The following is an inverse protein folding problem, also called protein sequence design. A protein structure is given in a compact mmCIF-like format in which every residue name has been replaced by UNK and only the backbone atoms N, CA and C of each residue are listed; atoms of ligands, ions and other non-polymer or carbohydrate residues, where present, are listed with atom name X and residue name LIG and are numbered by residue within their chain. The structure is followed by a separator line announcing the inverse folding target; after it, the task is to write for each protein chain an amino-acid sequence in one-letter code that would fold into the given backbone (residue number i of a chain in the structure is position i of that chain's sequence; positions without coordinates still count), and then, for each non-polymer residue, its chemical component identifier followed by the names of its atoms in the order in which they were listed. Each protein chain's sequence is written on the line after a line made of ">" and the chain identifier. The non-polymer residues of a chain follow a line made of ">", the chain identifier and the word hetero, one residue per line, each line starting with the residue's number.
data_IF_736921603199
#
_entry.id   IF_736921603199
#
_cell.length_a   1.000
_cell.length_b   1.000
_cell.length_c   1.000
_cell.angle_alpha   90.00
_cell.angle_beta   90.00
_cell.angle_gamma   90.00
#
_symmetry.space_group_name_H-M   'P 1'
#
loop_
_entity.id
_entity.type
_entity.pdbx_description
1 polymer ?
#
# COMPACT_ATOMS: atom_id res chain seq x y z
N UNK A 1 35.07 -75.41 -12.87
CA UNK A 1 35.42 -75.09 -11.55
C UNK A 1 36.19 -73.98 -11.26
N UNK A 2 35.64 -73.08 -10.82
CA UNK A 2 36.73 -72.19 -10.33
C UNK A 2 38.03 -71.56 -10.56
N UNK A 3 37.76 -69.87 -11.39
CA UNK A 3 37.76 -68.48 -10.69
C UNK A 3 39.08 -68.38 -9.67
N UNK A 4 40.03 -67.98 -9.60
CA UNK A 4 40.31 -66.54 -8.99
C UNK A 4 41.42 -65.89 -9.13
N UNK A 5 40.76 -64.57 -9.68
CA UNK A 5 40.86 -63.01 -9.23
C UNK A 5 41.83 -63.10 -8.76
N UNK A 6 43.10 -62.48 -9.29
CA UNK A 6 44.33 -61.53 -8.49
C UNK A 6 43.68 -60.23 -9.27
N UNK A 7 42.58 -59.83 -7.70
CA UNK A 7 41.83 -58.24 -7.57
C UNK A 7 43.04 -57.64 -7.06
N UNK A 8 43.13 -56.50 -8.19
CA UNK A 8 43.35 -55.02 -7.47
C UNK A 8 43.95 -54.55 -6.31
N UNK A 9 44.95 -55.18 -5.85
CA UNK A 9 45.59 -54.41 -4.88
C UNK A 9 46.69 -53.68 -4.67
N UNK A 10 46.51 -52.73 -5.77
CA UNK A 10 47.65 -51.84 -6.06
C UNK A 10 46.67 -50.32 -6.21
N UNK A 11 45.64 -50.05 -5.35
CA UNK A 11 45.46 -48.72 -5.33
C UNK A 11 46.08 -48.33 -4.07
N UNK A 12 47.33 -47.16 -4.53
CA UNK A 12 48.49 -46.32 -3.73
C UNK A 12 47.33 -45.21 -2.78
N UNK A 13 47.20 -45.89 -1.39
CA UNK A 13 46.67 -45.06 -0.51
C UNK A 13 48.26 -44.04 -0.39
N UNK A 14 48.01 -42.61 0.13
CA UNK A 14 48.57 -41.98 1.06
C UNK A 14 49.33 -42.35 1.59
N UNK A 15 50.71 -42.02 1.93
CA UNK A 15 51.56 -42.21 3.27
C UNK A 15 50.82 -40.88 3.73
N UNK A 16 51.18 -41.27 5.40
CA UNK A 16 50.42 -40.15 6.55
C UNK A 16 51.57 -40.12 7.74
N UNK A 17 51.54 -39.22 8.05
CA UNK A 17 52.37 -38.87 9.23
C UNK A 17 51.40 -39.11 10.40
N UNK A 18 51.89 -39.85 11.36
CA UNK A 18 51.83 -40.27 12.50
C UNK A 18 51.37 -38.88 13.63
N UNK A 19 49.88 -38.90 14.03
CA UNK A 19 49.57 -37.44 14.83
C UNK A 19 50.66 -37.34 16.25
N UNK A 20 50.63 -38.80 16.45
CA UNK A 20 51.30 -39.10 18.12
C UNK A 20 52.67 -38.64 17.90
N UNK A 21 53.51 -39.15 16.95
CA UNK A 21 54.70 -39.76 17.44
C UNK A 21 55.82 -38.73 16.08
N UNK A 22 54.73 -38.34 15.04
CA UNK A 22 55.60 -38.09 13.94
C UNK A 22 55.96 -38.74 12.68
N UNK A 23 55.77 -40.15 13.09
CA UNK A 23 56.26 -41.07 12.22
C UNK A 23 55.97 -41.10 10.69
N UNK A 24 56.19 -41.62 9.49
CA UNK A 24 56.00 -42.10 8.31
C UNK A 24 54.50 -43.59 8.91
N UNK A 25 53.60 -43.52 8.39
CA UNK A 25 52.77 -44.33 8.27
C UNK A 25 52.63 -44.86 7.10
N UNK A 26 52.68 -46.62 6.70
CA UNK A 26 52.44 -46.95 5.34
C UNK A 26 50.86 -46.77 5.11
N UNK A 27 50.04 -46.54 3.36
CA UNK A 27 49.39 -46.62 2.92
C UNK A 27 48.34 -48.08 3.58
N UNK A 28 47.73 -47.91 4.18
CA UNK A 28 46.40 -48.84 5.07
C UNK A 28 46.79 -49.82 6.22
N UNK A 29 48.16 -48.82 6.93
CA UNK A 29 47.86 -49.47 8.60
C UNK A 29 47.20 -48.74 9.34
N UNK A 30 46.29 -49.96 9.58
CA UNK A 30 45.44 -49.20 10.90
C UNK A 30 46.10 -48.76 12.22
N UNK A 31 47.35 -49.01 12.77
CA UNK A 31 47.90 -48.56 13.35
C UNK A 31 49.16 -48.01 13.07
N UNK A 32 50.24 -47.21 13.86
CA UNK A 32 51.01 -46.49 13.72
C UNK A 32 52.73 -47.95 14.30
N UNK A 33 53.27 -48.03 13.59
CA UNK A 33 54.38 -49.52 13.64
C UNK A 33 55.50 -48.59 14.84
N UNK A 34 55.68 -47.75 14.80
CA UNK A 34 56.61 -46.67 15.96
C UNK A 34 56.01 -46.76 17.07
N UNK A 35 54.79 -46.30 17.59
CA UNK A 35 54.37 -46.26 19.05
C UNK A 35 52.76 -46.90 19.21
N UNK A 36 52.50 -47.34 18.24
CA UNK A 36 51.22 -48.23 18.09
C UNK A 36 49.50 -47.37 18.27
N UNK A 37 49.58 -45.78 17.99
CA UNK A 37 48.26 -45.28 18.15
C UNK A 37 47.90 -45.43 16.45
N UNK A 38 46.65 -45.75 16.63
CA UNK A 38 45.62 -46.00 15.79
C UNK A 38 45.54 -44.90 14.90
N UNK A 39 45.99 -45.03 13.49
CA UNK A 39 46.00 -44.24 12.60
C UNK A 39 44.13 -43.64 11.89
N UNK A 40 44.22 -42.66 12.48
CA UNK A 40 42.62 -42.09 11.85
C UNK A 40 42.66 -41.51 10.54
N UNK A 41 42.26 -43.00 10.17
CA UNK A 41 42.54 -42.79 8.15
C UNK A 41 41.21 -44.35 7.35
N UNK A 42 40.96 -45.04 8.52
CA UNK A 42 39.89 -46.38 7.65
C UNK A 42 38.68 -45.73 7.52
N UNK A 43 38.27 -44.25 7.29
CA UNK A 43 37.14 -43.51 6.86
C UNK A 43 37.40 -43.85 5.48
N UNK A 44 37.18 -44.48 4.88
CA UNK A 44 36.66 -44.02 3.38
C UNK A 44 35.97 -42.55 3.23
N UNK A 45 37.37 -42.13 2.15
CA UNK A 45 36.33 -40.58 2.25
C UNK A 45 35.46 -40.67 1.73
N UNK A 46 33.62 -40.74 2.60
CA UNK A 46 32.61 -40.55 2.12
C UNK A 46 32.96 -39.09 1.04
N UNK A 47 32.76 -39.10 -0.44
CA UNK A 47 32.90 -38.55 -1.44
C UNK A 47 32.10 -36.92 -0.88
N UNK A 48 32.07 -36.01 -0.91
CA UNK A 48 31.84 -35.15 -0.09
C UNK A 48 30.44 -34.61 -0.69
N UNK A 49 29.34 -35.29 -0.07
CA UNK A 49 27.97 -35.51 0.00
C UNK A 49 27.53 -34.94 -1.00
N UNK A 50 27.08 -35.86 -1.93
CA UNK A 50 26.20 -35.01 -3.41
C UNK A 50 24.97 -34.12 -2.67
N UNK A 51 24.89 -32.88 -2.59
CA UNK A 51 23.69 -32.29 -2.07
C UNK A 51 22.51 -32.90 -2.48
N UNK A 52 21.48 -33.22 -1.83
CA UNK A 52 20.57 -34.33 -1.89
C UNK A 52 19.79 -33.05 -3.20
N UNK A 53 20.02 -33.98 -3.68
CA UNK A 53 18.95 -33.72 -6.10
C UNK A 53 17.94 -32.71 -5.17
N UNK A 54 16.99 -32.78 -4.40
CA UNK A 54 16.17 -31.23 -4.07
C UNK A 54 16.80 -30.05 -3.78
N UNK A 55 17.84 -29.86 -3.68
CA UNK A 55 18.73 -28.59 -2.90
C UNK A 55 19.35 -27.94 -4.26
N UNK A 56 19.64 -28.91 -5.06
CA UNK A 56 20.69 -28.43 -6.55
C UNK A 56 19.45 -27.91 -7.14
N UNK A 57 18.06 -28.52 -7.26
CA UNK A 57 17.11 -28.12 -8.26
C UNK A 57 16.85 -26.46 -7.65
N UNK A 58 16.68 -26.77 -6.13
CA UNK A 58 15.92 -25.38 -5.93
C UNK A 58 17.39 -24.48 -5.78
N UNK A 59 18.11 -24.39 -6.08
CA UNK A 59 19.01 -23.46 -6.15
C UNK A 59 19.69 -23.35 -7.47
N UNK A 60 18.53 -23.98 -8.39
CA UNK A 60 19.34 -23.71 -9.80
C UNK A 60 18.27 -22.78 -9.85
N UNK A 61 16.82 -23.06 -9.11
CA UNK A 61 15.69 -22.21 -9.49
C UNK A 61 16.11 -20.66 -9.01
N UNK A 62 16.55 -20.79 -7.83
CA UNK A 62 16.83 -19.31 -6.55
C UNK A 62 17.75 -18.61 -7.83
N UNK A 63 18.60 -19.01 -8.56
CA UNK A 63 20.02 -18.78 -9.08
C UNK A 63 19.38 -18.22 -10.03
N UNK A 64 18.68 -18.48 -10.88
CA UNK A 64 18.17 -18.65 -12.55
C UNK A 64 16.88 -17.54 -12.53
N UNK A 65 16.36 -17.09 -11.20
CA UNK A 65 14.99 -16.19 -10.84
C UNK A 65 16.10 -14.94 -10.03
N UNK A 66 16.59 -15.00 -9.21
CA UNK A 66 17.75 -14.31 -8.55
C UNK A 66 18.60 -13.17 -9.31
N UNK A 67 19.71 -13.96 -10.12
CA UNK A 67 20.15 -13.17 -11.36
C UNK A 67 19.56 -12.11 -12.22
N UNK A 68 18.53 -12.58 -12.61
CA UNK A 68 17.52 -11.43 -13.30
C UNK A 68 18.13 -9.79 -13.19
N UNK A 69 17.84 -9.03 -13.49
CA UNK A 69 18.08 -7.96 -13.31
C UNK A 69 16.44 -6.94 -12.59
N UNK A 70 16.52 -6.02 -12.19
CA UNK A 70 15.38 -5.53 -10.95
C UNK A 70 15.33 -3.65 -11.96
N UNK A 71 15.45 -3.66 -13.27
CA UNK A 71 16.21 -2.33 -13.92
C UNK A 71 14.78 -1.10 -13.67
N UNK A 72 13.25 -2.23 -13.65
CA UNK A 72 12.14 -1.44 -13.60
C UNK A 72 11.86 -0.95 -12.39
N UNK A 73 12.38 -1.86 -11.03
CA UNK A 73 12.19 -1.35 -10.12
C UNK A 73 12.51 -0.47 -9.53
N UNK A 74 13.98 -0.53 -9.41
CA UNK A 74 14.58 0.66 -9.32
C UNK A 74 14.65 2.34 -10.14
N UNK A 75 14.02 1.98 -11.15
CA UNK A 75 13.22 3.14 -12.34
C UNK A 75 12.46 3.67 -11.60
N UNK A 76 11.21 3.03 -11.12
CA UNK A 76 9.84 3.74 -10.42
C UNK A 76 10.53 4.05 -8.59
N UNK A 77 11.16 3.55 -7.93
CA UNK A 77 11.69 3.87 -7.07
C UNK A 77 12.61 5.30 -7.38
N UNK A 78 13.61 5.20 -8.06
CA UNK A 78 14.29 6.48 -8.42
C UNK A 78 12.53 7.96 -8.76
N UNK A 79 11.94 7.62 -9.83
CA UNK A 79 11.09 8.44 -10.22
C UNK A 79 10.07 8.81 -8.92
N UNK A 80 9.92 7.77 -8.16
CA UNK A 80 8.89 8.16 -6.88
C UNK A 80 10.10 9.18 -5.81
N UNK A 81 10.95 8.97 -5.19
CA UNK A 81 11.67 9.73 -4.95
C UNK A 81 12.21 11.23 -5.18
N UNK A 82 12.38 11.20 -6.91
CA UNK A 82 12.74 12.28 -7.47
C UNK A 82 11.27 13.48 -7.78
N UNK A 83 10.09 12.68 -8.16
CA UNK A 83 8.91 13.37 -7.75
C UNK A 83 8.67 14.09 -6.20
N UNK A 84 9.08 13.28 -5.19
CA UNK A 84 8.57 13.84 -3.67
C UNK A 84 9.33 14.81 -3.41
N UNK A 85 11.10 14.91 -4.14
CA UNK A 85 11.79 15.78 -4.21
C UNK A 85 11.35 16.87 -4.68
N UNK A 86 10.50 17.04 -5.94
CA UNK A 86 9.97 18.37 -6.73
C UNK A 86 8.54 19.01 -5.74
N UNK A 87 8.22 17.74 -5.10
CA UNK A 87 6.89 18.41 -4.54
C UNK A 87 7.17 18.97 -2.99
N UNK A 88 8.28 18.32 -2.83
CA UNK A 88 8.71 18.82 -1.51
C UNK A 88 9.15 20.52 -1.47
N UNK A 89 10.03 20.35 -2.40
CA UNK A 89 10.95 21.66 -3.07
C UNK A 89 9.43 22.87 -3.31
N UNK A 90 8.50 22.61 -3.48
CA UNK A 90 7.55 22.96 -4.13
C UNK A 90 5.80 23.69 -2.87
N UNK A 91 6.77 23.01 -1.61
CA UNK A 91 6.01 23.23 -0.06
C UNK A 91 4.99 22.50 -0.12
N UNK A 92 5.07 21.14 -0.66
CA UNK A 92 3.76 19.91 -0.50
C UNK A 92 3.52 19.17 1.17
N UNK A 93 4.83 19.58 1.87
CA UNK A 93 4.96 19.10 3.30
C UNK A 93 3.96 20.67 4.29
N UNK A 94 3.89 21.57 3.73
CA UNK A 94 3.00 22.34 4.39
C UNK A 94 2.19 22.48 3.98
N UNK A 95 1.36 22.36 2.50
CA UNK A 95 0.60 22.67 1.96
C UNK A 95 0.27 21.53 1.34
N UNK A 96 -1.08 21.17 1.09
CA UNK A 96 -1.58 19.79 0.48
C UNK A 96 -2.18 20.40 -1.20
N UNK A 97 -2.39 21.45 -1.20
CA UNK A 97 -2.89 21.86 -2.41
C UNK A 97 -1.44 21.69 -3.80
N UNK A 98 -0.57 21.68 -3.36
CA UNK A 98 1.24 21.43 -3.78
C UNK A 98 0.86 20.02 -4.63
N UNK A 99 0.55 19.34 -3.95
CA UNK A 99 -0.48 17.71 -4.12
C UNK A 99 -1.07 18.00 -5.11
N UNK A 100 -1.96 18.39 -5.11
CA UNK A 100 -3.65 18.84 -6.00
C UNK A 100 -2.63 19.45 -7.04
N UNK A 101 -1.91 20.58 -7.24
CA UNK A 101 -1.24 21.01 -8.34
C UNK A 101 -0.38 20.01 -9.26
N UNK A 102 0.08 19.27 -8.28
CA UNK A 102 0.96 17.81 -8.82
C UNK A 102 0.68 16.91 -9.56
N UNK A 103 -0.83 16.68 -9.39
CA UNK A 103 -2.43 15.44 -9.68
C UNK A 103 -1.96 14.92 -9.13
N UNK A 104 -2.56 15.41 -7.54
CA UNK A 104 -3.03 13.89 -6.33
C UNK A 104 -4.61 13.91 -7.41
N UNK A 105 -5.66 12.73 -6.51
CA UNK A 105 -5.98 11.92 -6.36
C UNK A 105 -7.88 13.11 -5.82
N UNK A 106 -8.10 13.77 -6.76
CA UNK A 106 -9.48 14.07 -6.28
C UNK A 106 -10.65 14.15 -7.60
N UNK A 107 -11.60 13.56 -6.70
CA UNK A 107 -12.54 13.02 -7.76
C UNK A 107 -13.63 14.16 -8.16
N UNK A 108 -13.72 15.41 -7.92
CA UNK A 108 -13.87 16.65 -8.57
C UNK A 108 -13.29 17.09 -9.63
N UNK A 109 -12.29 17.18 -9.67
CA UNK A 109 -11.20 17.05 -11.02
C UNK A 109 -11.14 15.82 -12.05
N UNK A 110 -11.06 15.06 -11.54
CA UNK A 110 -11.45 13.80 -12.26
C UNK A 110 -12.92 13.84 -13.02
N UNK A 111 -13.90 14.44 -12.54
CA UNK A 111 -15.09 14.32 -12.99
C UNK A 111 -15.05 15.50 -14.09
N UNK A 112 -14.34 16.87 -13.52
CA UNK A 112 -14.24 17.65 -14.97
C UNK A 112 -13.28 17.50 -15.63
N UNK A 113 -12.86 15.87 -15.95
CA UNK A 113 -12.46 16.19 -17.26
C UNK A 113 -10.88 15.31 -17.00
N UNK A 114 -10.25 15.59 -15.70
CA UNK A 114 -8.82 15.41 -15.45
C UNK A 114 -8.14 13.96 -15.41
N UNK A 115 -8.68 13.12 -16.13
CA UNK A 115 -8.57 11.71 -15.83
C UNK A 115 -6.72 10.95 -15.65
N UNK A 116 -5.78 12.23 -16.03
CA UNK A 116 -4.28 11.53 -15.66
C UNK A 116 -4.19 11.63 -14.07
N UNK A 117 -5.06 12.18 -13.33
CA UNK A 117 -5.36 12.12 -11.80
C UNK A 117 -5.73 10.88 -11.57
N UNK A 118 -6.36 9.62 -12.17
CA UNK A 118 -6.15 8.19 -12.12
C UNK A 118 -4.20 7.57 -12.23
N UNK A 119 -3.80 8.39 -12.82
CA UNK A 119 -2.36 7.58 -12.94
C UNK A 119 -1.32 8.32 -12.25
N UNK A 120 -1.14 10.02 -12.00
CA UNK A 120 0.46 10.64 -11.34
C UNK A 120 -0.23 10.16 -9.77
N UNK A 121 -1.21 9.77 -9.25
CA UNK A 121 -1.02 9.87 -7.40
C UNK A 121 0.07 8.80 -7.49
N UNK A 122 0.11 7.82 -8.18
CA UNK A 122 0.76 6.65 -7.96
C UNK A 122 2.45 6.68 -7.60
N UNK A 123 2.76 8.04 -7.67
CA UNK A 123 4.14 8.68 -7.93
C UNK A 123 4.17 9.87 -6.74
N UNK A 124 3.29 10.49 -6.12
CA UNK A 124 3.40 11.40 -5.05
C UNK A 124 2.91 10.84 -3.47
N UNK A 125 3.66 11.45 -2.67
CA UNK A 125 3.49 11.21 -1.64
C UNK A 125 3.24 12.51 -0.19
N UNK A 126 2.40 11.95 0.30
CA UNK A 126 2.07 12.98 1.24
C UNK A 126 2.89 13.71 2.55
N UNK A 127 3.97 12.68 2.85
CA UNK A 127 4.99 13.00 3.81
C UNK A 127 6.77 12.32 3.55
N UNK A 128 7.45 12.43 4.44
CA UNK A 128 8.81 11.42 4.56
C UNK A 128 8.51 10.24 5.18
N UNK A 129 7.86 9.61 6.13
CA UNK A 129 7.23 8.30 6.44
C UNK A 129 6.75 7.29 5.36
N UNK A 130 5.54 8.04 5.01
CA UNK A 130 4.91 7.22 3.79
C UNK A 130 5.78 7.35 2.59
N UNK A 131 6.56 8.02 2.00
CA UNK A 131 7.73 7.74 1.03
C UNK A 131 8.49 6.46 1.56
N UNK A 132 8.90 6.46 2.47
CA UNK A 132 10.05 5.65 2.97
C UNK A 132 9.12 4.27 3.15
N UNK A 133 8.17 4.47 3.68
CA UNK A 133 7.56 3.10 3.65
C UNK A 133 7.05 2.52 2.89
N UNK A 134 6.45 3.26 1.07
CA UNK A 134 6.59 2.68 0.07
C UNK A 134 7.98 2.29 -0.85
N UNK A 135 8.64 2.99 -0.70
CA UNK A 135 9.91 2.79 -1.09
C UNK A 135 10.44 1.22 -0.85
N UNK A 136 10.58 1.30 0.34
CA UNK A 136 10.92 -0.15 1.77
C UNK A 136 10.09 -1.37 1.21
N UNK A 137 8.98 -0.77 0.49
CA UNK A 137 7.96 -2.04 0.07
C UNK A 137 8.64 -2.14 -1.31
N UNK A 138 8.27 -1.57 -1.97
CA UNK A 138 9.06 -1.53 -3.23
C UNK A 138 10.11 -1.76 -3.68
N UNK A 139 10.69 -1.73 -2.56
CA UNK A 139 12.49 -2.37 -2.76
C UNK A 139 12.32 -3.72 -2.38
N UNK A 140 11.77 -4.21 -1.55
CA UNK A 140 11.53 -5.63 -1.03
C UNK A 140 10.41 -6.52 -1.91
N UNK A 141 9.34 -5.67 -2.45
CA UNK A 141 8.63 -6.85 -3.48
C UNK A 141 8.90 -6.68 -5.30
N UNK A 142 8.79 -5.49 -5.34
CA UNK A 142 9.48 -5.07 -6.82
C UNK A 142 10.84 -6.43 -7.18
N UNK A 143 11.36 -6.14 -6.66
CA UNK A 143 12.92 -7.26 -7.59
C UNK A 143 12.18 -8.76 -7.45
N UNK A 144 11.45 -9.18 -6.95
CA UNK A 144 10.51 -10.75 -6.94
C UNK A 144 9.85 -10.52 -7.96
N UNK A 145 8.83 -9.95 -7.73
CA UNK A 145 8.03 -9.72 -9.48
C UNK A 145 9.01 -9.41 -10.46
N UNK A 146 9.68 -8.25 -10.83
CA UNK A 146 10.60 -8.16 -11.99
C UNK A 146 11.16 -9.56 -12.46
N UNK A 147 11.76 -9.95 -11.63
CA UNK A 147 12.91 -11.26 -11.97
C UNK A 147 11.62 -12.49 -12.01
N UNK A 148 10.70 -12.35 -11.29
CA UNK A 148 9.92 -13.71 -11.33
C UNK A 148 8.87 -13.17 -13.05
N UNK A 149 8.46 -12.12 -13.52
CA UNK A 149 7.83 -12.05 -14.30
C UNK A 149 8.45 -11.29 -15.72
N UNK A 150 9.44 -10.60 -15.38
CA UNK A 150 10.03 -9.90 -16.16
C UNK A 150 9.81 -8.96 -16.40
N UNK A 151 10.73 -7.65 -16.79
CA UNK A 151 10.51 -6.21 -16.91
C UNK A 151 9.21 -5.61 -17.47
N UNK A 152 8.99 -6.31 -18.80
CA UNK A 152 7.71 -5.73 -19.53
C UNK A 152 6.33 -6.23 -18.78
N UNK A 153 6.41 -7.12 -17.70
CA UNK A 153 5.44 -7.13 -17.00
C UNK A 153 5.07 -6.45 -15.86
N UNK A 154 6.10 -6.41 -14.99
CA UNK A 154 6.60 -5.85 -13.99
C UNK A 154 5.68 -4.72 -14.02
N UNK A 155 6.50 -3.66 -15.33
CA UNK A 155 5.89 -2.37 -15.95
C UNK A 155 4.53 -2.25 -15.78
N UNK A 156 3.49 -3.00 -16.58
CA UNK A 156 2.19 -3.26 -16.59
C UNK A 156 1.24 -3.59 -15.49
N UNK A 157 1.93 -4.32 -14.45
CA UNK A 157 1.51 -4.51 -13.09
C UNK A 157 1.73 -3.45 -12.62
N UNK A 158 2.77 -3.14 -12.35
CA UNK A 158 2.75 -1.70 -11.50
C UNK A 158 1.93 -0.54 -11.82
N UNK A 159 1.75 -0.01 -12.90
CA UNK A 159 0.86 0.72 -13.27
C UNK A 159 -0.80 0.12 -13.35
N UNK A 160 -0.78 -0.89 -14.02
CA UNK A 160 -2.56 -1.37 -13.93
C UNK A 160 -3.15 -1.42 -12.34
N UNK A 161 -2.36 -2.38 -11.48
CA UNK A 161 -2.37 -2.20 -10.03
C UNK A 161 -2.91 -0.94 -9.64
N UNK A 162 -1.94 0.10 -9.75
CA UNK A 162 -1.88 1.39 -9.15
C UNK A 162 -2.76 2.00 -9.82
N UNK A 163 -3.20 2.58 -11.23
CA UNK A 163 -4.66 3.12 -11.33
C UNK A 163 -5.54 2.21 -11.06
N UNK A 164 -5.92 0.52 -10.52
CA UNK A 164 -6.69 0.00 -10.01
C UNK A 164 -7.03 0.49 -8.64
N UNK A 165 -5.80 0.71 -8.06
CA UNK A 165 -6.69 1.28 -6.57
C UNK A 165 -6.77 2.65 -6.79
N UNK A 166 -6.41 3.88 -7.68
CA UNK A 166 -7.28 4.99 -7.50
C UNK A 166 -8.51 5.04 -7.86
N UNK A 167 -8.94 3.97 -8.64
CA UNK A 167 -10.04 3.64 -9.20
C UNK A 167 -10.84 3.23 -8.15
N UNK A 168 -10.39 2.37 -7.40
CA UNK A 168 -11.47 2.01 -6.19
C UNK A 168 -11.39 2.73 -5.08
N UNK A 169 -10.38 3.62 -5.02
CA UNK A 169 -10.75 5.41 -4.17
C UNK A 169 -11.56 6.24 -4.61
N UNK A 170 -11.44 6.02 -6.34
CA UNK A 170 -12.45 7.43 -6.43
C UNK A 170 -13.82 6.85 -6.35
N UNK A 171 -14.02 5.48 -6.95
CA UNK A 171 -15.33 4.71 -6.20
C UNK A 171 -15.97 4.86 -4.87
N UNK A 172 -15.02 4.78 -3.83
CA UNK A 172 -15.42 4.58 -2.64
C UNK A 172 -15.81 5.86 -1.69
N UNK A 173 -15.50 7.25 -2.90
CA UNK A 173 -16.10 8.72 -2.46
C UNK A 173 -17.87 7.97 -2.57
N UNK A 174 -18.80 8.05 -1.62
CA UNK A 174 -20.17 8.03 -1.44
C UNK A 174 -20.81 8.92 -0.79
N UNK A 175 -20.72 10.59 -1.21
CA UNK A 175 -21.84 11.26 -0.40
C UNK A 175 -22.94 10.79 0.17
N UNK A 176 -23.92 10.29 -0.67
CA UNK A 176 -25.24 10.30 -0.17
C UNK A 176 -25.22 8.70 0.44
N UNK A 177 -24.25 7.74 0.96
CA UNK A 177 -24.46 6.39 0.96
C UNK A 177 -24.14 7.14 2.74
N UNK A 178 -25.48 5.99 3.66
CA UNK A 178 -25.67 6.42 4.96
C UNK A 178 -24.02 5.16 5.64
N UNK A 179 -22.99 6.06 5.48
CA UNK A 179 -22.15 4.90 5.84
C UNK A 179 -21.80 4.95 8.01
N UNK A 180 -22.73 3.85 8.56
CA UNK A 180 -22.82 3.58 9.25
C UNK A 180 -21.77 2.51 9.87
N UNK A 181 -21.39 2.90 10.99
CA UNK A 181 -20.33 1.83 12.14
C UNK A 181 -18.89 1.81 10.98
N UNK A 182 -18.01 1.08 12.05
CA UNK A 182 -16.74 0.93 11.88
C UNK A 182 -16.12 0.46 10.40
N UNK A 183 -17.03 -0.57 9.91
CA UNK A 183 -16.73 -1.68 8.50
C UNK A 183 -17.04 -0.67 7.51
N UNK A 184 -18.19 0.22 7.39
CA UNK A 184 -18.26 1.31 6.51
C UNK A 184 -17.36 2.18 6.26
N UNK A 185 -17.29 2.52 7.21
CA UNK A 185 -15.59 3.83 7.20
C UNK A 185 -14.83 3.31 6.99
N UNK A 186 -14.33 2.19 7.02
CA UNK A 186 -13.04 1.44 6.57
C UNK A 186 -12.83 1.61 5.01
N UNK A 187 -14.23 1.10 4.37
CA UNK A 187 -13.79 1.33 2.53
C UNK A 187 -14.73 2.85 1.75
N UNK A 188 -15.74 2.72 2.48
CA UNK A 188 -16.43 4.10 2.53
C UNK A 188 -15.79 5.50 2.50
N UNK A 189 -15.98 6.83 2.27
CA UNK A 189 -15.80 8.07 2.29
C UNK A 189 -16.91 9.03 1.88
N UNK A 190 -17.25 9.75 3.01
CA UNK A 190 -18.15 10.17 2.34
C UNK A 190 -18.11 11.78 1.94
N UNK A 191 -16.93 11.78 1.88
CA UNK A 191 -15.97 13.14 1.21
C UNK A 191 -14.88 12.71 0.65
N UNK A 192 -14.89 13.74 -0.34
CA UNK A 192 -13.63 13.31 -1.18
C UNK A 192 -12.55 14.22 -0.62
N UNK A 193 -11.78 13.65 -0.74
CA UNK A 193 -9.96 14.13 -0.15
C UNK A 193 -8.62 13.65 -1.39
N UNK A 194 -7.65 14.19 -0.82
CA UNK A 194 -6.66 14.25 -1.28
C UNK A 194 -5.97 12.84 -1.16
N UNK A 195 -5.94 11.82 -2.02
CA UNK A 195 -4.89 10.37 -2.36
C UNK A 195 -3.99 10.55 -3.10
N UNK A 196 -3.01 10.20 -2.10
CA UNK A 196 -1.74 10.01 -2.92
C UNK A 196 -0.57 9.42 -2.90
N UNK A 197 0.31 8.19 -3.24
CA UNK A 197 0.55 7.19 -2.80
C UNK A 197 1.19 6.07 -3.64
N UNK A 198 1.84 5.21 -3.72
CA UNK A 198 2.41 4.22 -4.61
C UNK A 198 1.86 2.80 -3.89
N UNK A 199 0.98 3.16 -2.84
CA UNK A 199 0.57 1.99 -2.27
C UNK A 199 -0.20 0.78 -2.73
N UNK A 200 -0.91 1.52 -3.63
CA UNK A 200 -2.12 0.60 -4.89
C UNK A 200 -1.22 -0.54 -5.32
N UNK A 201 -0.48 0.02 -6.14
CA UNK A 201 0.63 -0.50 -7.14
C UNK A 201 1.24 -1.73 -6.13
N UNK A 202 1.65 -1.12 -4.95
CA UNK A 202 2.54 -1.95 -3.83
C UNK A 202 1.59 -3.31 -3.78
N UNK A 203 0.28 -2.81 -2.99
CA UNK A 203 -0.94 -4.13 -2.85
C UNK A 203 -0.87 -4.97 -3.81
N UNK A 204 -1.11 -4.11 -5.44
CA UNK A 204 -1.06 -5.01 -6.34
C UNK A 204 -0.05 -6.28 -6.71
N UNK A 205 1.30 -5.71 -6.35
CA UNK A 205 2.18 -6.63 -6.24
C UNK A 205 2.30 -7.68 -5.49
N UNK A 206 1.60 -7.30 -4.14
CA UNK A 206 1.55 -8.13 -3.00
C UNK A 206 0.38 -9.66 -3.37
N UNK A 207 -0.75 -8.57 -4.02
CA UNK A 207 -1.73 -9.64 -5.03
C UNK A 207 -1.36 -10.83 -5.85
N UNK A 208 -0.68 -10.06 -6.60
CA UNK A 208 0.94 -10.61 -7.71
C UNK A 208 1.66 -12.03 -6.98
N UNK A 209 2.40 -11.69 -6.02
CA UNK A 209 2.94 -12.52 -5.44
C UNK A 209 2.15 -13.73 -4.22
N UNK A 210 0.83 -13.26 -3.75
CA UNK A 210 0.07 -14.01 -3.09
C UNK A 210 -0.88 -15.24 -4.30
N UNK A 211 -1.09 -14.50 -5.46
CA UNK A 211 -1.81 -15.64 -6.37
C UNK A 211 -0.13 -16.53 -6.93
N UNK A 212 0.74 -16.27 -7.42
CA UNK A 212 1.84 -16.68 -7.67
C UNK A 212 2.41 -17.93 -6.97
N UNK A 213 2.63 -17.71 -5.46
CA UNK A 213 3.04 -18.86 -4.43
C UNK A 213 1.99 -19.83 -3.95
N UNK A 214 0.09 -19.47 -4.72
CA UNK A 214 -0.57 -20.37 -4.44
C UNK A 214 -0.42 -21.10 -5.67
N UNK A 215 -0.79 -20.57 -6.79
CA UNK A 215 -1.31 -20.97 -8.32
C UNK A 215 0.34 -22.09 -8.79
N UNK A 216 1.65 -21.24 -8.55
CA UNK A 216 2.41 -22.33 -9.14
C UNK A 216 3.38 -23.31 -7.68
N UNK A 217 2.92 -22.88 -6.70
CA UNK A 217 3.35 -23.52 -5.25
C UNK A 217 3.97 -25.18 -5.10
N UNK A 218 3.51 -25.91 -6.44
CA UNK A 218 4.29 -27.48 -6.85
C UNK A 218 5.90 -26.83 -7.61
N UNK A 219 5.93 -25.92 -8.22
CA UNK A 219 7.44 -25.72 -8.90
C UNK A 219 8.32 -25.13 -8.47
N UNK A 220 7.75 -24.32 -6.84
CA UNK A 220 8.87 -23.36 -6.17
C UNK A 220 9.42 -23.81 -4.97
N UNK A 221 10.98 -23.76 -4.82
CA UNK A 221 11.76 -24.08 -3.77
C UNK A 221 10.89 -24.23 -2.24
N UNK A 222 11.29 -24.62 -1.74
CA UNK A 222 10.58 -24.44 0.29
C UNK A 222 10.03 -22.88 0.72
N UNK A 223 11.49 -22.65 0.37
CA UNK A 223 11.65 -20.85 1.27
C UNK A 223 10.72 -19.82 0.59
N UNK A 224 10.77 -20.01 -1.53
CA UNK A 224 9.13 -19.24 -1.52
C UNK A 224 8.14 -20.15 -1.32
N UNK A 225 7.78 -20.80 -1.03
CA UNK A 225 6.43 -21.33 -0.74
C UNK A 225 6.27 -20.78 0.87
N UNK A 226 7.13 -20.81 1.08
CA UNK A 226 6.73 -19.91 2.81
C UNK A 226 6.56 -18.51 2.71
N UNK A 227 7.33 -17.81 2.16
CA UNK A 227 7.69 -16.22 1.81
C UNK A 227 6.06 -16.23 0.64
N UNK A 228 5.32 -16.85 -0.14
CA UNK A 228 4.71 -16.00 -1.03
C UNK A 228 3.69 -16.98 -1.04
N UNK A 229 2.37 -16.74 -1.45
CA UNK A 229 1.16 -17.68 -1.28
C UNK A 229 0.45 -17.10 0.15
N UNK A 230 0.35 -18.29 0.89
CA UNK A 230 -0.29 -17.73 1.93
C UNK A 230 0.85 -17.24 3.48
N UNK A 231 2.10 -17.45 2.74
CA UNK A 231 3.00 -16.71 3.42
C UNK A 231 3.05 -14.66 3.62
N UNK A 232 2.41 -14.51 2.76
CA UNK A 232 1.98 -12.84 2.34
C UNK A 232 0.78 -12.47 3.26
N UNK A 233 0.04 -13.73 4.09
CA UNK A 233 -0.81 -13.44 4.66
C UNK A 233 -0.82 -12.79 6.07
N UNK A 234 0.38 -12.49 7.19
CA UNK A 234 0.72 -11.67 7.98
C UNK A 234 0.84 -10.13 7.49
N UNK A 235 1.57 -10.04 6.32
CA UNK A 235 1.55 -8.78 5.28
C UNK A 235 0.43 -8.07 5.02
N UNK A 236 -0.68 -8.71 4.68
CA UNK A 236 -2.15 -8.11 3.77
C UNK A 236 -2.24 -7.84 5.64
N UNK A 237 -3.51 -8.66 6.26
CA UNK A 237 -3.37 -8.48 6.89
C UNK A 237 -2.95 -7.45 8.35
N UNK A 238 -1.42 -7.05 8.41
CA UNK A 238 -0.74 -5.66 9.13
C UNK A 238 -0.92 -4.79 8.24
N UNK A 239 -0.97 -4.45 7.22
CA UNK A 239 -1.66 -3.49 6.65
C UNK A 239 -2.77 -3.29 5.97
N UNK A 240 -3.75 -4.02 6.43
CA UNK A 240 -4.88 -3.66 6.43
C UNK A 240 -5.53 -3.19 7.81
N UNK A 241 -4.73 -3.77 9.07
CA UNK A 241 -4.88 -3.25 10.08
C UNK A 241 -4.60 -2.17 10.63
N UNK A 242 -3.05 -1.70 10.14
CA UNK A 242 -2.86 -0.65 10.38
C UNK A 242 -3.42 0.55 8.71
N UNK A 243 -4.00 0.55 8.05
CA UNK A 243 -5.09 1.10 7.41
C UNK A 243 -6.63 1.21 8.13
N UNK A 244 -6.59 0.48 8.84
CA UNK A 244 -8.20 0.54 9.31
C UNK A 244 -7.72 1.71 10.62
N UNK A 245 -6.21 1.45 11.54
CA UNK A 245 -6.02 1.84 12.72
C UNK A 245 -6.01 3.32 12.27
N UNK A 246 -5.48 4.19 11.22
CA UNK A 246 -4.60 5.10 10.58
C UNK A 246 -5.53 6.03 9.55
N UNK A 247 -6.58 6.75 10.08
CA UNK A 247 -7.74 7.01 8.58
C UNK A 247 -7.22 8.00 7.84
N UNK A 248 -5.83 8.23 7.87
CA UNK A 248 -5.63 9.12 6.62
C UNK A 248 -5.07 8.32 5.15
N UNK A 249 -4.96 6.77 5.67
CA UNK A 249 -4.77 6.15 4.53
C UNK A 249 -5.68 5.21 3.91
N UNK A 250 -5.66 4.94 2.29
CA UNK A 250 -6.40 4.84 1.73
C UNK A 250 -7.16 2.60 1.39
N UNK A 251 -7.66 2.63 2.20
CA UNK A 251 -7.83 1.08 2.00
C UNK A 251 -8.59 0.85 0.82
N UNK A 252 -9.73 1.45 -0.04
CA UNK A 252 -10.02 1.38 -1.11
C UNK A 252 -9.14 1.26 -2.16
N UNK A 253 -7.57 2.03 -2.30
CA UNK A 253 -6.92 1.61 -3.00
C UNK A 253 -5.99 0.70 -2.70
N UNK A 254 -5.60 -0.02 -1.51
CA UNK A 254 -5.26 -0.55 -1.15
C UNK A 254 -5.55 -2.47 -1.66
N UNK A 255 -6.87 -2.14 -0.93
CA UNK A 255 -7.91 -3.51 -1.65
C UNK A 255 -7.95 -3.48 -3.39
N UNK A 256 -8.17 -2.56 -4.12
CA UNK A 256 -8.42 -2.34 -5.35
C UNK A 256 -7.42 -2.47 -5.83
N UNK A 257 -5.86 -2.55 -5.79
CA UNK A 257 -4.81 -2.60 -5.92
C UNK A 257 -3.97 -4.12 -5.73
N UNK A 258 -4.79 -4.53 -4.87
CA UNK A 258 -4.33 -6.21 -4.27
C UNK A 258 -5.27 -7.03 -5.00
N UNK A 259 -6.56 -6.72 -5.09
CA UNK A 259 -8.02 -7.82 -6.04
C UNK A 259 -7.13 -7.69 -7.50
N UNK A 260 -6.64 -6.50 -7.55
CA UNK A 260 -6.45 -5.99 -9.42
C UNK A 260 -5.09 -7.45 -9.64
N UNK A 261 -4.26 -7.16 -8.40
CA UNK A 261 -3.22 -7.66 -8.62
C UNK A 261 -3.35 -9.36 -8.44
N UNK A 262 -4.08 -9.65 -7.90
CA UNK A 262 -4.35 -11.08 -7.86
C UNK A 262 -4.73 -11.75 -8.96
N UNK A 263 -6.44 -10.99 -9.38
CA UNK A 263 -6.64 -11.28 -11.04
C UNK A 263 -5.58 -11.08 -11.96
N UNK A 264 -4.33 -10.19 -12.02
CA UNK A 264 -3.65 -10.09 -13.34
C UNK A 264 -2.63 -11.81 -13.07
N UNK A 265 -2.44 -11.94 -11.68
CA UNK A 265 -1.87 -13.36 -11.55
C UNK A 265 -2.62 -14.63 -11.96
N UNK A 266 -3.43 -14.61 -11.47
CA UNK A 266 -4.23 -15.54 -12.44
C UNK A 266 -4.38 -15.52 -13.66
N UNK A 267 -4.88 -14.92 -14.61
CA UNK A 267 -4.32 -15.12 -16.24
C UNK A 267 -3.34 -15.02 -16.77
N UNK A 268 -2.28 -14.28 -15.72
CA UNK A 268 -0.51 -14.16 -16.43
C UNK A 268 0.14 -15.04 -15.88
N UNK A 269 1.15 -16.07 -16.61
CA UNK A 269 2.06 -16.97 -16.26
C UNK A 269 3.14 -15.99 -15.90
N UNK A 270 4.10 -16.86 -15.18
CA UNK A 270 5.58 -16.16 -14.65
C UNK A 270 6.17 -16.72 -15.56
N UNK A 271 7.57 -15.94 -15.95
CA UNK A 271 8.66 -16.14 -16.57
C UNK A 271 9.72 -17.38 -15.98
N UNK A 272 8.50 -18.78 -16.53
CA UNK A 272 9.44 -20.09 -16.19
C UNK A 272 11.46 -19.89 -16.56
N UNK A 273 12.02 -20.81 -15.53
CA UNK A 273 13.57 -20.81 -16.18
C UNK A 273 13.50 -21.58 -16.99
N UNK A 274 13.75 -21.30 -18.42
CA UNK A 274 14.37 -22.61 -19.57
C UNK A 274 13.16 -22.32 -20.33
N UNK A 275 11.77 -21.79 -20.53
CA UNK A 275 11.48 -21.30 -21.18
C UNK A 275 11.44 -20.41 -22.03
N UNK A 276 11.50 -20.36 -23.49
CA UNK A 276 11.53 -19.11 -24.31
C UNK A 276 10.13 -17.95 -24.24
N UNK A 277 9.57 -17.22 -24.09
CA UNK A 277 8.65 -15.97 -23.60
C UNK A 277 7.82 -16.35 -25.48
N UNK A 278 6.82 -17.17 -25.94
CA UNK A 278 6.28 -16.97 -26.70
C UNK A 278 5.13 -15.74 -27.17
N UNK A 279 5.39 -15.03 -26.02
CA UNK A 279 4.59 -13.63 -26.47
C UNK A 279 5.17 -12.53 -26.01
N UNK A 280 6.62 -12.71 -26.19
CA UNK A 280 7.47 -11.14 -25.89
C UNK A 280 7.06 -10.11 -26.33
N UNK A 281 6.79 -9.69 -27.59
CA UNK A 281 6.50 -8.69 -28.55
C UNK A 281 4.97 -7.90 -27.86
N UNK A 282 3.52 -8.55 -27.59
CA UNK A 282 2.71 -8.48 -26.86
C UNK A 282 3.20 -7.31 -25.66
N UNK A 283 4.03 -8.04 -24.88
CA UNK A 283 4.28 -7.86 -23.85
C UNK A 283 5.09 -6.31 -23.44
N UNK A 284 5.93 -6.24 -24.37
CA UNK A 284 6.79 -5.08 -24.65
C UNK A 284 5.89 -3.65 -25.24
N UNK A 285 4.86 -4.08 -26.25
CA UNK A 285 4.11 -2.92 -26.83
C UNK A 285 2.91 -2.79 -25.44
N UNK A 286 2.71 -3.19 -24.57
CA UNK A 286 2.04 -2.98 -23.36
C UNK A 286 2.86 -2.23 -22.62
N UNK A 287 4.20 -2.58 -22.24
CA UNK A 287 4.99 -1.93 -21.47
C UNK A 287 5.46 -0.55 -22.17
N UNK A 288 5.51 -0.30 -23.39
CA UNK A 288 5.46 1.18 -23.58
C UNK A 288 4.33 1.83 -23.81
N UNK A 289 3.28 1.60 -24.18
CA UNK A 289 1.68 1.92 -23.67
C UNK A 289 1.66 2.11 -22.35
N UNK A 290 2.22 1.89 -21.32
CA UNK A 290 1.78 2.10 -19.92
C UNK A 290 3.02 3.16 -19.49
N UNK A 291 4.05 3.13 -19.64
CA UNK A 291 5.19 4.02 -19.98
C UNK A 291 4.92 5.20 -20.42
N UNK A 292 4.17 5.12 -21.55
CA UNK A 292 3.41 6.48 -22.37
C UNK A 292 2.58 6.86 -21.91
N UNK A 293 1.64 6.31 -21.34
CA UNK A 293 0.67 6.80 -20.27
C UNK A 293 0.88 7.71 -18.90
N UNK A 294 1.88 7.15 -18.41
CA UNK A 294 2.52 7.57 -17.34
C UNK A 294 3.31 9.25 -17.78
N UNK A 295 3.83 9.23 -18.93
CA UNK A 295 4.55 10.29 -19.38
C UNK A 295 2.96 11.39 -19.90
N UNK A 296 2.52 11.03 -20.53
CA UNK A 296 1.06 11.94 -20.95
C UNK A 296 0.64 12.12 -19.79
N UNK A 297 0.21 11.34 -18.83
CA UNK A 297 -0.34 11.76 -17.35
C UNK A 297 0.40 12.77 -16.70
N UNK A 298 1.93 12.72 -16.57
CA UNK A 298 2.86 13.66 -16.29
C UNK A 298 2.56 15.13 -16.70
N UNK A 299 2.93 14.87 -18.02
CA UNK A 299 2.52 16.28 -19.46
C UNK A 299 1.10 17.04 -19.13
N UNK A 300 -0.04 16.45 -19.26
CA UNK A 300 -0.60 16.84 -18.73
C UNK A 300 -1.31 17.62 -17.40
N UNK A 301 -0.43 16.66 -16.60
CA UNK A 301 -0.23 17.85 -15.32
C UNK A 301 0.30 18.71 -15.35
N UNK A 302 1.82 19.24 -15.88
CA UNK A 302 2.60 20.30 -16.16
C UNK A 302 2.10 21.22 -17.02
N UNK A 303 0.74 20.79 -18.15
CA UNK A 303 -0.01 21.39 -19.48
C UNK A 303 -0.87 22.31 -17.99
N UNK A 304 -1.64 21.44 -17.20
CA UNK A 304 -2.88 22.28 -16.30
C UNK A 304 -1.98 22.79 -15.05
N UNK A 305 -0.78 23.02 -14.55
CA UNK A 305 -0.47 23.55 -13.42
C UNK A 305 -0.45 24.80 -12.69
N UNK A 306 -0.86 26.10 -14.08
CA UNK A 306 -1.35 27.24 -13.66
C UNK A 306 -2.88 27.49 -13.98
N UNK A 307 -3.64 26.21 -13.85
CA UNK A 307 -5.06 26.46 -13.77
C UNK A 307 -5.45 26.63 -12.53
N UNK A 308 -6.15 27.43 -12.49
CA UNK A 308 -6.68 27.76 -10.60
C UNK A 308 -7.67 26.48 -10.43
N UNK A 309 -6.84 25.96 -9.44
CA UNK A 309 -7.50 24.25 -8.74
C UNK A 309 -9.35 25.25 -8.79
N UNK A 310 -10.03 24.54 -8.63
CA UNK A 310 -11.35 24.27 -8.89
C UNK A 310 -11.91 25.39 -7.77
N UNK A 311 -12.51 26.48 -7.17
CA UNK A 311 -12.40 27.21 -6.30
C UNK A 311 -13.19 26.40 -5.54
N UNK A 312 -12.95 26.08 -3.51
CA UNK A 312 -13.66 25.53 -3.14
C UNK A 312 -14.55 26.96 -2.06
N UNK A 313 -15.50 26.75 -2.80
CA UNK A 313 -16.62 27.66 -2.33
C UNK A 313 -16.07 27.72 -0.91
N UNK A 314 -15.34 28.72 0.17
CA UNK A 314 -15.47 28.86 1.90
C UNK A 314 -16.89 28.74 2.56
N UNK A 315 -17.53 28.48 1.85
CA UNK A 315 -19.55 28.71 2.31
C UNK A 315 -19.56 27.34 2.19
N UNK A 316 -19.49 26.33 1.12
CA UNK A 316 -20.27 25.33 1.27
C UNK A 316 -19.22 24.04 1.07
N UNK A 317 -17.50 23.83 1.17
CA UNK A 317 -16.74 22.92 1.14
C UNK A 317 -16.75 22.39 -0.19
N UNK A 318 -17.41 22.58 -1.08
CA UNK A 318 -17.90 21.94 -2.53
C UNK A 318 -16.82 23.07 -3.65
N UNK A 319 -16.67 21.91 -4.63
CA UNK A 319 -15.23 22.41 -5.60
C UNK A 319 -16.12 22.91 -6.77
N UNK A 320 -16.00 24.61 -6.78
CA UNK A 320 -16.55 25.38 -8.00
C UNK A 320 -15.79 24.72 -9.45
N UNK A 321 -16.29 23.97 -10.53
CA UNK A 321 -16.06 24.39 -11.81
C UNK A 321 -16.22 25.29 -12.42
N UNK A 322 -15.45 26.03 -13.05
CA UNK A 322 -15.73 27.01 -14.15
C UNK A 322 -16.44 26.78 -15.09
N UNK A 323 -17.91 26.99 -15.35
CA UNK A 323 -18.97 27.15 -16.26
C UNK A 323 -20.02 26.12 -16.26
N UNK A 324 -19.59 25.32 -15.04
CA UNK A 324 -21.17 24.72 -14.18
C UNK A 324 -21.41 25.65 -13.48
N UNK A 325 -22.44 25.93 -13.63
CA UNK A 325 -23.50 26.43 -12.58
C UNK A 325 -23.22 25.43 -11.63
N UNK A 326 -23.05 25.31 -10.52
CA UNK A 326 -24.16 24.99 -9.79
C UNK A 326 -25.31 25.03 -9.55
N UNK A 327 -26.82 23.92 -8.81
CA UNK A 327 -28.02 24.38 -8.94
C UNK A 327 -28.25 25.69 -8.01
N UNK A 328 -28.77 27.07 -9.00
CA UNK A 328 -28.85 28.05 -8.00
C UNK A 328 -29.79 27.93 -6.90
N UNK A 329 -30.49 26.70 -6.92
CA UNK A 329 -31.79 26.05 -6.21
C UNK A 329 -31.40 25.27 -4.83
N UNK A 330 -29.65 25.24 -4.27
CA UNK A 330 -29.46 24.50 -3.10
C UNK A 330 -28.78 25.01 -2.18
N UNK A 331 -28.08 26.28 -2.63
CA UNK A 331 -27.69 27.22 -1.48
C UNK A 331 -28.53 27.49 -0.68
N UNK A 332 -29.76 27.52 -0.59
CA UNK A 332 -30.70 27.72 0.38
C UNK A 332 -30.78 26.48 1.27
N UNK A 333 -30.77 25.48 0.99
CA UNK A 333 -30.55 24.10 1.38
C UNK A 333 -29.34 24.17 2.05
N UNK A 334 -28.35 24.10 2.18
CA UNK A 334 -26.49 24.21 2.14
C UNK A 334 -26.64 24.98 3.70
N UNK A 335 -26.82 26.35 3.73
CA UNK A 335 -27.06 27.32 4.64
C UNK A 335 -28.34 26.82 5.48
N UNK A 336 -29.34 26.01 5.17
CA UNK A 336 -29.98 25.94 6.13
C UNK A 336 -29.19 24.53 6.91
N UNK A 337 -28.69 23.92 6.42
CA UNK A 337 -28.00 22.57 6.79
C UNK A 337 -26.82 23.17 7.82
N UNK A 338 -26.34 24.05 7.41
CA UNK A 338 -24.85 24.32 8.08
C UNK A 338 -25.57 25.01 9.45
N UNK A 339 -26.74 25.53 9.69
CA UNK A 339 -27.06 26.34 10.42
C UNK A 339 -27.63 25.27 11.52
N UNK A 340 -28.55 24.00 11.20
CA UNK A 340 -28.46 22.90 12.11
C UNK A 340 -27.55 22.65 12.68
N UNK A 341 -26.48 21.96 11.71
CA UNK A 341 -25.17 21.35 12.44
C UNK A 341 -24.82 22.62 13.50
N UNK A 342 -24.66 24.11 13.28
CA UNK A 342 -23.55 24.77 14.29
C UNK A 342 -24.28 24.63 15.44
N UNK A 343 -25.97 24.62 15.63
CA UNK A 343 -26.95 24.83 16.56
C UNK A 343 -26.55 23.06 17.51
N UNK A 344 -27.01 22.65 16.88
CA UNK A 344 -26.17 20.80 17.43
C UNK A 344 -24.79 21.05 18.20
N UNK A 345 -23.94 21.49 17.47
CA UNK A 345 -22.55 21.78 18.44
C UNK A 345 -23.10 22.35 19.70
N UNK A 346 -23.70 23.59 19.44
CA UNK A 346 -23.86 24.79 20.17
C UNK A 346 -24.73 23.92 21.52
N UNK A 347 -25.77 23.18 21.42
CA UNK A 347 -26.84 22.37 22.08
C UNK A 347 -25.33 21.34 22.86
N UNK A 348 -24.56 20.88 22.25
CA UNK A 348 -23.71 19.84 23.19
C UNK A 348 -23.47 20.72 23.92
N UNK A 349 -22.54 21.91 23.60
CA UNK A 349 -21.50 22.56 24.57
C UNK A 349 -22.37 23.41 25.77
N UNK A 350 -23.48 23.71 25.34
CA UNK A 350 -24.21 24.07 26.20
C UNK A 350 -24.42 22.96 27.75
N UNK A 351 -25.36 21.83 26.94
CA UNK A 351 -25.57 20.75 27.86
C UNK A 351 -24.21 20.46 28.98
N UNK A 352 -23.19 21.13 28.49
CA UNK A 352 -21.80 20.60 29.52
C UNK A 352 -21.27 21.67 30.19
N UNK A 353 -22.26 22.91 30.14
CA UNK A 353 -22.20 24.29 30.75
C UNK A 353 -21.01 25.40 29.99
N UNK A 354 -20.88 24.70 28.83
CA UNK A 354 -20.33 25.95 27.93
C UNK A 354 -21.13 26.56 27.24
N UNK A 355 -21.69 28.00 27.64
CA UNK A 355 -22.04 28.85 26.49
C UNK A 355 -21.70 30.07 25.61
N UNK A 356 -20.24 29.85 25.17
CA UNK A 356 -19.36 30.91 24.97
C UNK A 356 -19.93 30.56 22.83
N UNK A 357 -20.67 29.50 22.47
CA UNK A 357 -20.78 29.46 20.95
C UNK A 357 -22.25 29.65 21.16
N UNK A 358 -23.39 29.78 21.97
CA UNK A 358 -24.66 29.43 21.93
C UNK A 358 -24.61 31.00 21.30
N UNK A 359 -24.52 31.93 21.79
CA UNK A 359 -25.15 33.18 20.92
C UNK A 359 -25.09 33.51 19.18
N UNK A 360 -24.20 33.11 19.01
CA UNK A 360 -23.65 33.24 17.46
C UNK A 360 -24.15 31.76 16.77
N UNK A 361 -24.72 30.95 16.95
CA UNK A 361 -25.34 29.80 16.77
C UNK A 361 -26.75 29.81 16.51
N UNK A 362 -27.81 30.73 17.66
CA UNK A 362 -29.09 31.37 17.65
C UNK A 362 -29.31 32.05 16.75
N UNK A 363 -27.97 33.17 16.20
CA UNK A 363 -28.33 33.96 15.67
C UNK A 363 -28.55 33.23 13.51
N UNK A 364 -27.25 32.22 13.84
CA UNK A 364 -27.11 31.73 12.28
C UNK A 364 -28.68 30.46 12.39
N UNK A 365 -29.13 30.36 13.22
CA UNK A 365 -30.46 29.63 13.29
C UNK A 365 -31.70 30.57 12.89
N UNK A 366 -31.80 32.08 13.04
CA UNK A 366 -32.46 32.66 12.67
C UNK A 366 -32.21 33.32 11.21
N UNK A 367 -31.09 33.15 11.19
CA UNK A 367 -30.57 33.60 9.76
C UNK A 367 -30.65 32.57 8.43
N UNK A 368 -31.13 31.77 8.81
CA UNK A 368 -31.25 30.30 8.10
C UNK A 368 -32.49 30.09 7.02
N UNK A 369 -32.21 30.88 6.14
CA UNK A 369 -33.57 30.17 4.79
C UNK A 369 -34.22 29.21 5.10
N UNK A 370 -36.06 29.45 5.04
CA UNK A 370 -36.89 28.72 5.21
C UNK A 370 -36.75 27.84 3.71
N UNK A 371 -37.29 26.57 4.08
CA UNK A 371 -37.07 25.66 3.21
C UNK A 371 -38.48 24.79 2.64
N UNK A 372 -38.91 24.19 4.12
CA UNK A 372 -40.19 23.99 4.08
C UNK A 372 -41.22 23.77 5.16
N UNK A 373 -42.25 23.29 5.16
CA UNK A 373 -42.99 24.18 7.02
C UNK A 373 -42.40 22.98 8.06
N UNK A 374 -41.64 21.82 7.42
CA UNK A 374 -40.90 20.84 8.05
C UNK A 374 -39.63 20.88 8.89
N UNK A 375 -39.01 21.81 7.47
CA UNK A 375 -37.66 22.26 7.91
C UNK A 375 -37.58 23.38 8.96
N UNK A 376 -38.75 24.25 8.85
CA UNK A 376 -38.87 25.46 9.76
C UNK A 376 -39.53 25.21 11.04
N UNK A 377 -39.95 23.66 11.41
CA UNK A 377 -40.35 23.53 12.41
C UNK A 377 -39.41 22.93 13.22
N UNK A 378 -38.08 22.40 12.66
CA UNK A 378 -37.35 21.46 12.95
C UNK A 378 -36.62 22.40 13.82
N UNK A 379 -35.94 23.75 12.69
CA UNK A 379 -34.98 24.84 12.88
C UNK A 379 -35.33 25.35 14.38
N UNK A 380 -37.24 25.58 14.96
CA UNK A 380 -37.43 26.23 15.71
C UNK A 380 -37.60 25.02 17.09
N UNK A 381 -37.74 24.29 16.79
CA UNK A 381 -37.71 23.03 17.61
C UNK A 381 -36.36 22.93 18.12
N UNK A 382 -34.80 22.95 17.19
CA UNK A 382 -33.98 22.88 17.70
C UNK A 382 -33.59 24.15 18.40
N UNK A 383 -33.71 25.16 17.93
CA UNK A 383 -34.12 26.61 18.62
C UNK A 383 -34.39 26.56 20.13
N UNK A 384 -35.75 25.90 20.27
CA UNK A 384 -35.68 25.96 21.59
C UNK A 384 -35.18 25.07 22.44
N UNK A 385 -34.56 24.28 22.45
CA UNK A 385 -33.84 23.01 22.73
C UNK A 385 -32.59 23.52 22.70
N UNK A 386 -31.36 24.52 22.18
CA UNK A 386 -30.08 25.37 22.87
C UNK A 386 -30.64 26.66 24.05
N UNK A 387 -31.74 27.25 23.38
CA UNK A 387 -32.26 28.15 24.43
C UNK A 387 -32.27 27.41 26.12
N UNK A 388 -33.03 26.58 25.83
CA UNK A 388 -33.41 25.68 27.35
C UNK A 388 -32.31 25.33 27.96
N UNK A 389 -31.08 24.61 26.86
CA UNK A 389 -29.81 24.45 27.64
C UNK A 389 -29.01 25.30 27.92
N UNK A 390 -29.18 26.34 27.43
CA UNK A 390 -28.19 27.48 27.47
C UNK A 390 -28.73 28.14 28.95
N UNK A 391 -29.84 28.74 29.26
CA UNK A 391 -30.66 28.87 30.29
C UNK A 391 -30.69 27.71 31.91
N UNK A 392 -30.56 26.73 31.41
CA UNK A 392 -30.25 25.55 32.45
C UNK A 392 -28.50 25.47 32.41
N UNK A 393 -27.78 25.83 31.64
CA UNK A 393 -25.97 26.35 31.65
C UNK A 393 -25.93 27.28 33.27
N UNK A 394 -26.56 28.04 32.74
CA UNK A 394 -26.64 29.58 34.01
C UNK A 394 -27.65 29.48 35.20
N UNK A 395 -28.45 28.58 35.11
CA UNK A 395 -28.51 27.83 36.34
C UNK A 395 -27.51 27.09 37.06
N UNK A 396 -26.22 27.41 36.98
CA UNK A 396 -25.09 26.73 38.62
C UNK A 396 -25.95 26.76 39.62
N UNK A 397 -26.39 25.30 39.95
CA UNK A 397 -26.31 24.78 41.52
C UNK A 397 -25.67 26.04 42.51
N UNK A 398 -25.94 25.76 43.52
CA UNK A 398 -24.90 26.44 44.90
C UNK A 398 -23.97 25.60 45.17
N UNK A 399 -22.52 25.64 45.27
CA UNK A 399 -21.74 25.67 45.39
C UNK A 399 -21.96 24.93 47.13
N UNK A 400 -21.40 23.47 47.09
CA UNK A 400 -21.47 22.46 48.32
C UNK A 400 -20.81 23.38 49.51
N UNK A 401 -19.97 25.01 49.37
CA UNK A 401 -19.28 24.95 50.57
C UNK A 401 -20.01 26.19 51.47
N UNK A 402 -21.66 25.95 51.27
CA UNK A 402 -22.71 26.69 52.26
C UNK A 402 -23.03 25.83 53.36
N UNK A 403 -22.95 24.29 53.59
CA UNK A 403 -23.27 23.60 54.46
C UNK A 403 -22.06 23.34 55.69
N UNK A 404 -21.34 24.10 55.62
CA UNK A 404 -20.10 23.85 56.90
C UNK A 404 -20.20 24.97 57.91
N UNK A 405 -21.31 26.19 57.82
CA UNK A 405 -21.41 26.80 58.80
C UNK A 405 -22.99 26.60 59.21
N UNK A 406 -22.38 25.89 60.48
CA UNK A 406 -23.75 26.09 61.57
C UNK A 406 -23.52 24.58 62.58
#
# INVERSE_FOLDING_TARGET
>A
MSENRISDAARAGRLSVCRNCGALVGAGEANCGVCGAPVLGGQVASDPAEPPVHDVRAMRFMRAVLSRPATFTFVFLIANVFVFLLTTMAGALQDTRVLVAYGAKVNSLINGGEWWRFVTPIFLHGGVAHLLMNMYGLFILGPYVEKLYGSARFVVFWVLTGVAGVVASYLSVQPDMHISGALGRFLFKAQDGVSVGASGALFGLIGVLFVFGIKFRQELPEGFKRAFGTGMLPTILINIFIGFAIPIIDNAAHLGGLVAGAALALFVGYKRPHQQPRVAVAWHALQIAALALVVISFALTALHFGAPPPALDDSTGQLTVPGVAGPADVAPVVRYIEALNVAQYALADALNGNTERVEGALEQLEQAPRLDDNGDRLREDLRALVVRARDSAGMTLPTKDAARRK
#
